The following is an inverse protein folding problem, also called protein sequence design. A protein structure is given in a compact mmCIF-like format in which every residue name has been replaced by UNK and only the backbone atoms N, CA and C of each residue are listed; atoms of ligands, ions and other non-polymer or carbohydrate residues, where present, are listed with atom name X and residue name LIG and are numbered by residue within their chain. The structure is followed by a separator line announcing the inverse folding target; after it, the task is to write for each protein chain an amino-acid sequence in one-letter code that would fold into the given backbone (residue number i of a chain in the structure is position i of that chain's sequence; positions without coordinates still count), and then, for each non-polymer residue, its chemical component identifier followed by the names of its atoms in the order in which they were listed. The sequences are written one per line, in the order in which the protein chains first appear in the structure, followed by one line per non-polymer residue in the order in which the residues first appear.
data_IF_494905778647
#
_entry.id   IF_494905778647
#
_cell.length_a   1.000
_cell.length_b   1.000
_cell.length_c   1.000
_cell.angle_alpha   90.00
_cell.angle_beta   90.00
_cell.angle_gamma   90.00
#
_symmetry.space_group_name_H-M   'P 1'
#
loop_
_entity.id
_entity.type
_entity.pdbx_description
1 polymer ?
#
# COMPACT_ATOMS: atom_id res chain seq x y z
N UNK A 1 19.08 2.51 -11.52
CA UNK A 1 19.42 2.94 -10.28
C UNK A 1 17.90 2.74 -9.44
N UNK A 2 18.07 1.53 -7.84
CA UNK A 2 16.46 1.64 -7.32
C UNK A 2 17.42 0.86 -5.58
N UNK A 3 18.73 1.24 -5.56
CA UNK A 3 19.59 0.19 -5.04
C UNK A 3 18.44 0.42 -3.25
N UNK A 4 18.27 1.88 -2.78
CA UNK A 4 17.96 2.79 -1.32
C UNK A 4 16.52 1.48 -1.38
N UNK A 5 15.72 1.73 -2.32
CA UNK A 5 14.40 1.31 -2.32
C UNK A 5 14.27 -0.27 -2.22
N UNK A 6 15.31 -1.38 -3.34
CA UNK A 6 15.03 -2.67 -3.22
C UNK A 6 15.57 -3.10 -1.36
N UNK A 7 17.10 -2.37 -0.71
CA UNK A 7 17.61 -2.64 0.33
C UNK A 7 16.52 -2.21 1.68
N UNK A 8 16.06 -1.11 1.08
CA UNK A 8 14.83 -0.92 2.75
C UNK A 8 13.69 -0.78 2.05
N UNK A 9 12.83 -1.50 1.40
CA UNK A 9 11.61 -1.17 1.32
C UNK A 9 11.12 -2.79 0.40
N UNK A 10 9.57 -2.82 0.71
CA UNK A 10 9.12 -3.99 0.39
C UNK A 10 7.76 -3.09 -0.59
N UNK A 11 7.94 -4.15 -1.99
CA UNK A 11 6.81 -3.47 -2.70
C UNK A 11 5.67 -4.42 -2.61
N UNK A 12 4.67 -3.75 -2.71
CA UNK A 12 3.21 -4.79 -2.45
C UNK A 12 2.90 -4.39 -3.98
N UNK A 13 3.54 -3.62 -5.05
CA UNK A 13 2.72 -4.28 -6.19
C UNK A 13 3.17 -5.11 -7.10
N UNK A 14 4.39 -5.32 -7.04
CA UNK A 14 5.46 -6.45 -7.37
C UNK A 14 4.93 -7.70 -6.93
N UNK A 15 4.15 -7.74 -5.48
CA UNK A 15 3.64 -8.99 -5.05
C UNK A 15 2.67 -9.55 -5.38
N UNK A 16 1.32 -8.15 -5.80
CA UNK A 16 0.37 -7.89 -6.05
C UNK A 16 0.36 -8.59 -7.43
N UNK A 17 1.41 -8.56 -8.75
CA UNK A 17 1.29 -8.26 -10.08
C UNK A 17 1.69 -9.88 -9.89
N UNK A 18 2.54 -10.46 -9.22
CA UNK A 18 2.83 -11.74 -8.66
C UNK A 18 1.99 -13.09 -8.47
N UNK A 19 0.42 -12.52 -7.60
CA UNK A 19 -0.61 -13.13 -7.23
C UNK A 19 0.04 -13.60 -6.00
N UNK A 20 0.60 -13.11 -5.06
CA UNK A 20 0.99 -13.24 -3.78
C UNK A 20 0.00 -13.03 -2.29
N UNK A 21 -1.32 -12.33 -2.98
CA UNK A 21 -1.90 -11.71 -2.35
C UNK A 21 -3.57 -12.37 -2.92
N UNK A 22 -4.22 -12.83 -2.15
CA UNK A 22 -5.28 -12.74 -2.46
C UNK A 22 -6.58 -11.68 -2.45
N UNK A 23 -7.85 -11.93 -3.71
CA UNK A 23 -8.62 -10.72 -2.95
C UNK A 23 -9.47 -10.53 -1.45
N UNK A 24 -9.45 -9.51 -1.00
CA UNK A 24 -9.94 -9.31 0.50
C UNK A 24 -11.34 -9.13 0.66
N UNK A 25 -11.86 -9.40 0.94
CA UNK A 25 -14.10 -9.28 0.31
C UNK A 25 -14.28 -7.71 2.02
N UNK A 26 -14.87 -7.08 1.97
CA UNK A 26 -15.64 -6.07 2.62
C UNK A 26 -14.49 -4.52 3.00
N UNK A 27 -13.49 -4.83 2.36
CA UNK A 27 -12.84 -3.48 2.05
C UNK A 27 -13.14 -2.67 1.23
N UNK A 28 -13.75 -2.75 0.40
CA UNK A 28 -14.41 -1.84 -0.64
C UNK A 28 -13.96 -0.56 -0.43
N UNK A 29 -15.01 -0.20 0.93
CA UNK A 29 -15.71 1.50 1.24
C UNK A 29 -14.28 2.02 1.78
N UNK A 30 -13.47 1.36 2.59
CA UNK A 30 -12.19 1.88 3.34
C UNK A 30 -11.16 2.29 2.06
N UNK A 31 -11.04 1.12 0.95
CA UNK A 31 -9.76 1.33 -0.01
C UNK A 31 -10.53 2.73 -0.85
N UNK A 32 -11.27 2.79 -1.42
CA UNK A 32 -12.01 3.77 -2.06
C UNK A 32 -11.79 5.03 -1.31
N UNK A 33 -12.34 5.00 -0.03
CA UNK A 33 -12.01 6.23 0.76
C UNK A 33 -10.11 6.99 0.78
N UNK A 34 -9.33 5.69 1.25
CA UNK A 34 -7.84 6.22 1.20
C UNK A 34 -7.60 6.72 -0.33
N UNK A 35 -8.38 6.09 -1.28
CA UNK A 35 -7.85 6.71 -2.86
C UNK A 35 -8.53 8.01 -2.75
N UNK A 36 -9.45 8.40 -2.31
CA UNK A 36 -9.97 9.56 -2.38
C UNK A 36 -8.78 10.59 -1.71
N UNK A 37 -8.83 9.90 -0.19
CA UNK A 37 -7.73 10.97 0.35
C UNK A 37 -6.39 10.95 -0.39
N UNK A 38 -5.76 10.26 -0.82
CA UNK A 38 -4.53 10.42 -1.25
C UNK A 38 -5.07 11.28 -2.81
N UNK A 39 -5.80 11.49 -3.35
CA UNK A 39 -5.56 12.21 -4.70
C UNK A 39 -6.29 13.83 -4.39
N UNK A 40 -6.15 14.19 -2.98
CA UNK A 40 -6.75 15.47 -2.72
C UNK A 40 -5.73 16.17 -2.98
N UNK A 41 -5.66 17.54 -2.81
CA UNK A 41 -4.72 18.45 -2.87
C UNK A 41 -3.42 18.61 -1.42
N UNK A 42 -4.37 18.79 -1.13
CA UNK A 42 -4.15 19.40 0.35
C UNK A 42 -4.39 18.12 1.57
N UNK A 43 -3.38 17.86 2.33
CA UNK A 43 -4.31 16.39 3.67
C UNK A 43 -4.52 15.44 2.97
N UNK A 44 -3.43 14.73 1.73
CA UNK A 44 -3.12 13.62 1.20
C UNK A 44 -2.71 12.65 1.71
N UNK A 45 -2.14 12.62 3.30
CA UNK A 45 -1.73 11.40 3.65
C UNK A 45 -2.75 10.79 4.78
N UNK A 46 -2.81 9.26 4.55
CA UNK A 46 -3.94 8.24 5.51
C UNK A 46 -3.03 7.68 6.29
N UNK A 47 -3.81 7.89 7.57
CA UNK A 47 -3.28 7.26 8.67
C UNK A 47 -4.30 6.09 9.19
N UNK A 48 -4.01 5.24 8.97
CA UNK A 48 -4.69 3.81 9.85
C UNK A 48 -4.70 3.36 10.86
N UNK A 49 -5.68 3.94 12.09
CA UNK A 49 -5.97 3.47 12.91
C UNK A 49 -6.31 2.38 13.31
N UNK A 50 -6.20 1.81 14.97
CA UNK A 50 -6.79 0.91 15.37
C UNK A 50 -6.06 -0.29 16.14
N UNK A 51 -6.54 -1.01 16.61
CA UNK A 51 -5.24 -1.85 17.45
C UNK A 51 -4.44 -3.08 16.82
N UNK A 52 -3.55 -3.78 17.36
CA UNK A 52 -2.89 -4.60 16.88
C UNK A 52 -3.70 -5.80 15.85
N UNK A 53 -3.34 -6.49 15.25
CA UNK A 53 -4.21 -7.73 14.12
C UNK A 53 -5.42 -7.58 13.45
N UNK A 54 -6.02 -6.20 13.24
CA UNK A 54 -6.90 -5.83 13.08
C UNK A 54 -7.23 -5.69 11.85
N UNK A 55 -6.16 -5.97 10.69
CA UNK A 55 -5.68 -6.29 9.45
C UNK A 55 -5.70 -4.61 8.85
N UNK A 56 -5.21 -3.97 9.20
CA UNK A 56 -4.18 -2.38 8.82
C UNK A 56 -3.46 -3.08 7.40
N UNK A 57 -2.96 -4.45 7.88
CA UNK A 57 -1.78 -4.54 6.48
C UNK A 57 -2.62 -5.06 5.36
N UNK A 58 -3.58 -5.65 5.79
CA UNK A 58 -4.51 -6.54 4.44
C UNK A 58 -5.17 -4.90 3.69
N UNK A 59 -5.54 -4.10 4.38
CA UNK A 59 -5.99 -2.79 3.52
C UNK A 59 -4.98 -2.46 2.56
N UNK A 60 -3.45 -2.21 3.01
CA UNK A 60 -2.65 -1.84 1.72
C UNK A 60 -2.57 -2.95 1.13
N UNK A 61 -2.80 -4.34 1.19
CA UNK A 61 -2.48 -5.41 0.63
C UNK A 61 -3.45 -5.54 -0.76
N UNK A 62 -4.91 -4.79 -0.47
CA UNK A 62 -6.28 -4.55 -1.35
C UNK A 62 -6.08 -3.39 -1.57
N UNK A 63 -5.66 -2.67 -1.25
CA UNK A 63 -5.15 -1.23 -2.06
C UNK A 63 -3.62 -1.74 -3.48
N UNK A 64 -3.18 -2.37 -3.05
CA UNK A 64 -2.16 -2.86 -4.23
C UNK A 64 -3.06 -4.09 -5.36
N UNK A 65 -3.81 -4.31 -4.61
CA UNK A 65 -4.51 -5.06 -5.60
C UNK A 65 -5.80 -4.36 -6.71
N UNK A 66 -6.01 -3.28 -5.78
CA UNK A 66 -6.26 -2.52 -7.00
C UNK A 66 -5.84 -1.57 -7.87
N UNK A 67 -4.54 -1.44 -7.71
CA UNK A 67 -3.84 -0.44 -8.40
C UNK A 67 -3.61 -1.37 -9.31
N UNK A 68 -2.97 -2.53 -9.06
CA UNK A 68 -2.47 -3.85 -10.53
C UNK A 68 -3.69 -3.45 -11.71
N UNK A 69 -5.23 -3.93 -10.93
CA UNK A 69 -6.19 -4.64 -11.67
C UNK A 69 -7.06 -3.01 -12.32
N UNK A 70 -6.16 -1.31 -12.47
CA UNK A 70 -6.45 -0.46 -12.95
C UNK A 70 -7.96 -0.05 -12.33
N UNK A 71 -8.09 -0.16 -11.00
CA UNK A 71 -9.24 -0.05 -10.82
C UNK A 71 -9.59 1.36 -9.68
N UNK A 72 -8.35 2.07 -10.36
CA UNK A 72 -8.23 3.41 -9.73
C UNK A 72 -7.41 4.67 -10.69
N UNK A 73 -7.92 6.02 -10.33
CA UNK A 73 -8.03 7.13 -11.44
C UNK A 73 -6.43 6.77 -12.02
N UNK A 74 -6.32 7.38 -13.34
CA UNK A 74 -4.66 7.58 -13.94
C UNK A 74 -3.55 8.50 -13.48
N UNK A 75 -3.84 9.18 -12.34
CA UNK A 75 -3.18 9.66 -11.44
C UNK A 75 -2.42 9.55 -9.99
N UNK A 76 -3.02 8.22 -9.85
CA UNK A 76 -2.98 7.30 -8.50
C UNK A 76 -1.72 6.91 -8.81
N UNK A 77 -0.32 6.80 -8.24
CA UNK A 77 1.11 6.42 -8.45
C UNK A 77 0.92 4.99 -8.69
N UNK A 78 1.61 4.51 -9.35
CA UNK A 78 1.90 3.10 -9.77
C UNK A 78 2.38 2.08 -8.24
N UNK A 79 3.27 2.83 -7.91
CA UNK A 79 4.00 1.89 -6.89
C UNK A 79 3.96 2.10 -5.40
N UNK A 80 3.40 1.16 -4.63
CA UNK A 80 3.51 1.29 -2.98
C UNK A 80 4.27 0.15 -2.65
N UNK A 81 5.03 1.35 -1.93
CA UNK A 81 6.11 0.61 -1.13
C UNK A 81 5.95 0.52 0.29
N UNK A 82 5.95 -0.52 0.95
CA UNK A 82 6.32 -0.67 2.93
C UNK A 82 8.16 0.00 2.98
N UNK A 83 7.87 1.13 3.89
CA UNK A 83 9.30 1.05 4.42
C UNK A 83 9.46 -0.08 5.40
N UNK A 84 10.80 -0.72 5.51
CA UNK A 84 11.38 -1.46 6.87
C UNK A 84 12.13 -0.77 7.85
N UNK A 85 11.78 -0.06 8.53
CA UNK A 85 11.65 0.52 9.75
C UNK A 85 13.37 -0.30 10.41
N UNK A 86 13.52 -1.46 10.52
CA UNK A 86 14.54 -2.29 11.19
C UNK A 86 15.87 -2.21 10.06
N UNK A 87 15.57 -2.47 9.05
CA UNK A 87 16.69 -2.29 7.98
C UNK A 87 17.09 -0.78 7.99
N UNK A 88 16.29 0.33 8.15
CA UNK A 88 16.45 1.82 7.64
C UNK A 88 17.50 2.13 9.27
N UNK A 89 17.50 1.71 10.35
CA UNK A 89 17.95 1.38 11.62
C UNK A 89 19.34 0.99 11.75
N UNK A 90 19.28 0.03 11.39
CA UNK A 90 20.69 -0.63 11.31
C UNK A 90 20.46 -2.04 12.57
N UNK A 91 19.43 -2.35 12.93
CA UNK A 91 19.16 -3.50 13.63
C UNK A 91 19.35 -4.84 13.25
N UNK A 92 19.60 -5.22 11.73
CA UNK A 92 19.62 -6.54 11.28
C UNK A 92 21.28 -7.33 12.14
#
# INVERSE_FOLDING_TARGET
GNHLLNTYCHDFIADAEKGKFGYIIGLNQIISECINILLRQTKNSVLLIGAPGVGKKAIVKSLAHRIVHQNVHHDVSKHLFALNMEALTGKA
#
